data_IF_793093932788
#
_entry.id   IF_793093932788
#
_cell.length_a   1.000
_cell.length_b   1.000
_cell.length_c   1.000
_cell.angle_alpha   90.00
_cell.angle_beta   90.00
_cell.angle_gamma   90.00
#
_symmetry.space_group_name_H-M   'P 1'
#
loop_
_entity.id
_entity.type
_entity.pdbx_description
1 polymer ?
#
# COMPACT_ATOMS: atom_id res chain seq x y z
N UNK A 1 48.17 -30.01 -0.72
CA UNK A 1 47.80 -28.80 -0.88
C UNK A 1 46.78 -28.71 -1.28
N UNK A 2 45.87 -28.41 -0.10
CA UNK A 2 44.56 -28.59 -0.13
C UNK A 2 43.77 -28.10 1.41
N UNK A 3 44.73 -27.48 1.90
CA UNK A 3 44.03 -26.94 3.29
C UNK A 3 44.90 -25.11 3.03
N UNK A 4 44.15 -24.81 2.20
CA UNK A 4 44.39 -23.03 2.05
C UNK A 4 43.36 -22.47 1.73
N UNK A 5 42.34 -23.22 1.21
CA UNK A 5 40.99 -22.80 0.69
C UNK A 5 40.01 -22.88 1.32
N UNK A 6 39.97 -23.07 2.55
CA UNK A 6 39.04 -22.99 3.36
C UNK A 6 39.11 -21.66 4.64
N UNK A 7 40.09 -21.13 4.48
CA UNK A 7 40.31 -20.20 5.17
C UNK A 7 39.74 -18.73 4.68
N UNK A 8 39.32 -18.49 3.40
CA UNK A 8 38.70 -17.33 2.83
C UNK A 8 37.26 -17.38 2.73
N UNK A 9 36.71 -18.19 3.27
CA UNK A 9 35.35 -18.54 3.10
C UNK A 9 34.48 -17.82 4.46
N UNK A 10 35.39 -17.89 5.76
CA UNK A 10 34.41 -17.53 6.63
C UNK A 10 34.41 -15.71 6.94
N UNK A 11 35.14 -14.64 6.11
CA UNK A 11 35.17 -13.43 6.51
C UNK A 11 34.16 -13.03 5.75
N UNK A 12 33.33 -12.87 5.11
CA UNK A 12 32.50 -12.13 4.25
C UNK A 12 30.98 -12.73 4.53
N UNK A 13 30.70 -12.83 5.83
CA UNK A 13 29.43 -12.83 6.14
C UNK A 13 29.37 -12.33 7.73
N UNK A 14 29.43 -11.33 7.91
CA UNK A 14 29.17 -10.23 8.54
C UNK A 14 28.98 -8.59 8.08
N UNK A 15 28.21 -8.53 7.50
CA UNK A 15 27.38 -7.35 7.10
C UNK A 15 26.40 -7.17 7.95
N UNK A 16 26.69 -6.32 8.78
CA UNK A 16 26.03 -5.99 9.67
C UNK A 16 25.08 -4.81 9.45
N UNK A 17 23.13 -5.64 8.96
CA UNK A 17 22.21 -4.67 8.16
C UNK A 17 21.56 -4.56 9.95
N UNK A 18 22.09 -3.60 10.19
CA UNK A 18 21.42 -2.57 11.27
C UNK A 18 20.03 -2.02 10.49
N UNK A 19 18.87 -2.66 9.93
CA UNK A 19 17.78 -1.94 10.07
C UNK A 19 17.62 -0.72 11.22
N UNK A 20 17.81 0.29 11.00
CA UNK A 20 17.54 1.39 11.56
C UNK A 20 16.27 1.67 11.11
N UNK A 21 15.27 1.23 12.36
CA UNK A 21 14.08 1.88 11.98
C UNK A 21 13.59 2.77 11.99
N UNK A 22 13.72 3.80 11.28
CA UNK A 22 13.30 5.18 11.39
C UNK A 22 12.30 5.49 12.59
N UNK A 23 12.62 5.68 13.50
CA UNK A 23 11.35 6.15 14.30
C UNK A 23 10.84 7.73 14.43
N UNK A 24 9.77 7.31 13.31
CA UNK A 24 9.24 8.67 13.12
C UNK A 24 8.39 8.87 14.24
N UNK A 25 8.34 10.48 15.17
CA UNK A 25 7.86 10.76 15.95
C UNK A 25 6.41 10.65 15.48
N UNK A 26 5.62 9.62 16.28
CA UNK A 26 4.07 9.35 17.08
C UNK A 26 3.61 10.74 16.81
N UNK A 27 3.28 11.65 16.38
CA UNK A 27 2.32 13.20 16.21
C UNK A 27 0.95 11.79 17.12
N UNK A 28 0.61 12.63 17.86
CA UNK A 28 -0.91 12.17 18.45
C UNK A 28 -1.71 13.10 17.70
N UNK A 29 -2.01 12.78 16.56
CA UNK A 29 -2.73 13.34 15.46
C UNK A 29 -4.09 12.59 15.21
N UNK A 30 -5.30 13.15 15.59
CA UNK A 30 -6.66 12.45 15.95
C UNK A 30 -7.20 12.43 14.69
N UNK A 31 -7.35 10.97 14.80
CA UNK A 31 -7.79 10.23 13.56
C UNK A 31 -6.82 9.54 12.53
N UNK A 32 -5.85 9.96 12.84
CA UNK A 32 -4.71 9.37 11.39
C UNK A 32 -4.17 8.29 11.99
N UNK A 33 -3.45 7.57 11.24
CA UNK A 33 -3.10 6.05 11.18
C UNK A 33 -2.13 5.51 10.63
N UNK A 34 -1.13 4.56 10.85
CA UNK A 34 -0.07 4.05 9.70
C UNK A 34 -0.80 2.72 9.29
N UNK A 35 -1.04 2.55 7.89
CA UNK A 35 -1.47 1.50 7.24
C UNK A 35 -0.35 0.51 6.89
N UNK A 36 -0.66 -0.85 7.33
CA UNK A 36 0.22 -1.99 7.53
C UNK A 36 0.15 -2.82 5.98
N UNK A 37 1.22 -3.53 5.67
CA UNK A 37 0.68 -4.49 5.05
C UNK A 37 0.36 -5.54 5.75
N UNK A 38 -0.81 -6.43 5.66
CA UNK A 38 -1.24 -6.98 5.86
C UNK A 38 -0.90 -8.52 6.62
N UNK A 39 0.57 -8.28 5.36
CA UNK A 39 1.22 -9.84 5.42
C UNK A 39 2.24 -10.00 6.27
N UNK A 40 2.71 -8.98 6.65
CA UNK A 40 4.16 -8.56 7.16
C UNK A 40 4.01 -7.71 8.11
N UNK A 41 3.31 -6.34 8.15
CA UNK A 41 3.47 -5.49 9.21
C UNK A 41 4.04 -4.38 8.50
N UNK A 42 4.86 -4.20 7.55
CA UNK A 42 5.81 -2.76 6.97
C UNK A 42 4.57 -2.33 6.70
N UNK A 43 5.26 -0.74 6.69
CA UNK A 43 4.51 0.70 6.91
C UNK A 43 4.44 0.59 5.00
N UNK A 44 2.74 0.76 4.86
CA UNK A 44 2.46 1.07 3.61
C UNK A 44 2.12 2.43 3.34
N UNK A 45 1.55 3.30 3.86
CA UNK A 45 0.85 4.80 3.80
C UNK A 45 0.21 5.13 5.52
N UNK A 46 0.38 6.44 5.12
CA UNK A 46 -0.72 7.34 6.64
C UNK A 46 -2.29 7.29 6.07
N UNK A 47 -2.72 6.91 6.90
CA UNK A 47 -4.41 7.29 6.59
C UNK A 47 -4.52 8.32 5.89
N UNK A 48 -4.20 9.76 6.34
CA UNK A 48 -4.08 11.22 6.09
C UNK A 48 -3.58 11.37 4.64
N UNK A 49 -3.02 10.67 3.99
CA UNK A 49 -2.88 10.11 2.44
C UNK A 49 -4.25 9.77 1.47
N UNK A 50 -4.99 9.29 2.45
CA UNK A 50 -6.18 8.91 1.76
C UNK A 50 -7.43 9.69 0.85
N UNK A 51 -7.61 9.65 0.04
CA UNK A 51 -8.44 10.38 -1.02
C UNK A 51 -9.31 10.09 -1.79
N UNK A 52 -10.48 10.25 -2.35
CA UNK A 52 -11.51 9.59 -3.22
C UNK A 52 -10.64 10.04 -4.48
N UNK A 53 -10.90 9.55 -5.69
CA UNK A 53 -10.55 9.88 -6.86
C UNK A 53 -11.40 8.54 -7.55
N UNK A 54 -12.98 9.06 -7.71
CA UNK A 54 -13.85 8.05 -8.77
C UNK A 54 -13.19 7.69 -9.90
N UNK A 55 -13.51 6.31 -10.22
CA UNK A 55 -13.00 5.39 -10.90
C UNK A 55 -14.53 5.52 -11.82
N UNK A 56 -14.51 5.95 -13.23
CA UNK A 56 -15.88 5.75 -13.81
C UNK A 56 -16.20 4.45 -13.78
N UNK A 57 -15.47 3.03 -13.96
CA UNK A 57 -15.80 1.57 -13.93
C UNK A 57 -16.04 1.39 -13.27
N UNK A 58 -16.04 2.24 -11.87
CA UNK A 58 -16.50 1.31 -10.60
C UNK A 58 -17.86 0.30 -10.23
N UNK A 59 -18.05 -0.82 -9.96
CA UNK A 59 -19.21 -1.57 -9.88
C UNK A 59 -19.82 -0.94 -9.15
N UNK A 60 -19.17 -0.70 -7.51
CA UNK A 60 -20.02 -0.36 -6.07
C UNK A 60 -19.36 0.51 -6.22
N UNK A 61 -19.34 1.47 -4.83
CA UNK A 61 -18.85 2.63 -4.43
C UNK A 61 -19.64 2.85 -2.75
N UNK A 62 -18.87 2.34 -2.12
CA UNK A 62 -19.12 2.60 -0.60
C UNK A 62 -18.52 3.59 0.25
N UNK A 63 -19.16 4.29 1.23
CA UNK A 63 -18.62 4.58 1.94
C UNK A 63 -18.57 3.99 3.66
N UNK A 64 -17.01 4.27 4.44
CA UNK A 64 -16.69 3.48 5.10
C UNK A 64 -15.80 4.01 6.60
N UNK A 65 -16.43 3.89 7.42
CA UNK A 65 -15.50 4.41 8.54
C UNK A 65 -14.44 3.55 8.88
N UNK A 66 -13.30 3.66 8.04
CA UNK A 66 -11.87 3.08 8.30
C UNK A 66 -11.19 3.40 8.84
N UNK A 67 -9.32 3.27 8.99
CA UNK A 67 -8.18 3.73 9.54
C UNK A 67 -8.17 4.47 10.22
N UNK A 68 -9.08 5.55 11.13
CA UNK A 68 -9.34 6.19 11.94
C UNK A 68 -10.18 7.53 11.19
N UNK A 69 -10.79 7.26 9.58
CA UNK A 69 -11.22 8.18 9.12
C UNK A 69 -12.19 7.78 8.85
N UNK A 70 -13.38 8.85 8.61
CA UNK A 70 -14.99 8.87 8.32
C UNK A 70 -14.85 9.21 7.15
N UNK A 71 -16.00 8.14 6.91
CA UNK A 71 -16.55 8.25 4.81
C UNK A 71 -15.55 7.94 4.08
N UNK A 72 -14.72 7.22 4.33
CA UNK A 72 -13.71 6.74 3.21
C UNK A 72 -14.15 6.04 2.20
N UNK A 73 -13.63 6.33 0.75
CA UNK A 73 -14.09 5.61 -0.22
C UNK A 73 -14.02 4.63 -0.59
N UNK A 74 -14.36 3.39 -0.67
CA UNK A 74 -14.08 2.11 -1.17
C UNK A 74 -14.67 1.99 -2.20
N UNK A 75 -13.60 2.07 -3.27
CA UNK A 75 -14.40 0.92 -4.71
C UNK A 75 -14.57 -0.32 -4.99
N UNK A 76 -15.78 -1.48 -5.26
CA UNK A 76 -15.45 -2.26 -5.74
C UNK A 76 -15.46 -2.31 -7.61
N UNK A 77 -14.22 -2.65 -7.78
CA UNK A 77 -13.16 -2.79 -9.51
C UNK A 77 -13.07 -4.00 -9.77
N UNK A 78 -13.58 -4.15 -10.68
CA UNK A 78 -13.32 -5.53 -11.20
C UNK A 78 -11.97 -5.66 -12.92
N UNK A 79 -11.02 -6.75 -12.34
CA UNK A 79 -10.21 -6.65 -13.74
C UNK A 79 -10.94 -7.07 -14.66
N UNK A 80 -10.03 -7.68 -15.85
CA UNK A 80 -10.43 -8.06 -17.11
C UNK A 80 -10.49 -9.55 -17.15
N UNK A 81 -10.17 -9.81 -16.34
CA UNK A 81 -10.26 -11.75 -15.62
C UNK A 81 -11.81 -11.66 -14.70
N UNK A 82 -12.70 -10.82 -14.44
CA UNK A 82 -13.99 -10.75 -13.42
C UNK A 82 -13.52 -10.68 -12.17
N UNK A 83 -12.23 -10.58 -12.06
CA UNK A 83 -11.91 -10.79 -10.30
C UNK A 83 -12.15 -9.57 -9.81
N UNK A 84 -13.05 -9.30 -8.47
CA UNK A 84 -13.09 -8.42 -7.75
C UNK A 84 -12.41 -7.53 -6.66
N UNK A 85 -12.23 -6.71 -7.07
CA UNK A 85 -11.02 -5.77 -5.65
C UNK A 85 -11.93 -4.62 -5.05
N UNK A 86 -11.73 -4.58 -3.84
CA UNK A 86 -11.93 -3.49 -2.98
C UNK A 86 -10.87 -2.47 -3.10
N UNK A 87 -11.10 -1.08 -3.24
CA UNK A 87 -9.68 -0.07 -3.62
C UNK A 87 -10.04 0.97 -3.12
N UNK A 88 -9.07 1.46 -2.27
CA UNK A 88 -8.91 2.51 -1.83
C UNK A 88 -8.06 3.61 -2.03
N UNK A 89 -7.91 4.66 -2.32
CA UNK A 89 -7.19 5.88 -3.49
C UNK A 89 -6.12 6.38 -2.52
N UNK A 90 -4.66 6.35 -2.49
CA UNK A 90 -4.45 7.03 -1.83
C UNK A 90 -3.03 7.99 -2.31
N UNK A 91 -3.10 9.08 -2.09
CA UNK A 91 -1.70 9.82 -2.38
C UNK A 91 0.08 9.69 -2.43
N UNK A 92 0.02 8.98 -1.29
CA UNK A 92 1.67 8.27 -1.26
C UNK A 92 1.24 6.49 -0.54
N UNK A 93 2.13 5.52 -1.13
CA UNK A 93 2.09 4.76 -0.51
C UNK A 93 3.83 4.18 -0.94
N UNK A 94 4.07 3.43 -0.03
CA UNK A 94 5.45 2.93 -0.23
C UNK A 94 5.39 1.44 -0.57
N UNK A 95 5.74 0.95 -2.11
CA UNK A 95 5.71 -0.15 -2.74
C UNK A 95 6.44 -0.17 -3.65
N UNK A 96 7.11 -1.14 -4.27
CA UNK A 96 7.94 -1.19 -5.31
C UNK A 96 6.49 -1.74 -6.74
N UNK A 97 7.18 -0.71 -7.69
CA UNK A 97 6.35 -0.90 -8.83
C UNK A 97 7.18 -1.49 -9.80
N UNK A 98 6.04 -2.93 -10.22
CA UNK A 98 6.51 -4.13 -10.84
C UNK A 98 5.93 -4.12 -12.57
N UNK A 99 6.97 -4.60 -12.96
CA UNK A 99 6.44 -4.19 -14.28
C UNK A 99 6.65 -3.05 -15.01
N UNK A 100 6.74 -2.62 -16.64
CA UNK A 100 6.56 -2.01 -17.14
C UNK A 100 4.95 -0.69 -17.19
N UNK A 101 4.61 0.26 -17.56
CA UNK A 101 3.70 1.12 -17.59
C UNK A 101 2.77 0.52 -18.36
N UNK A 102 1.46 0.37 -17.82
CA UNK A 102 0.26 -0.11 -18.37
C UNK A 102 -1.23 0.84 -19.09
N UNK A 103 -1.10 1.26 -19.60
CA UNK A 103 -2.38 2.01 -20.12
C UNK A 103 -3.68 1.26 -20.49
N UNK A 104 -3.67 -0.24 -21.00
CA UNK A 104 -4.57 -1.02 -21.09
C UNK A 104 -5.48 -1.24 -19.42
N UNK A 105 -6.76 -1.41 -19.79
CA UNK A 105 -8.07 -2.00 -18.43
C UNK A 105 -7.77 -0.84 -17.29
N UNK A 106 -6.91 0.30 -17.48
CA UNK A 106 -6.87 1.27 -16.23
C UNK A 106 -8.55 1.67 -16.11
N UNK A 107 -8.80 1.18 -14.67
CA UNK A 107 -9.56 1.85 -14.26
C UNK A 107 -10.01 3.69 -13.86
N UNK A 108 -8.92 4.11 -13.84
CA UNK A 108 -9.05 5.43 -14.23
C UNK A 108 -8.24 5.94 -15.71
N UNK A 109 -9.54 6.37 -16.33
CA UNK A 109 -8.94 7.20 -17.47
C UNK A 109 -7.79 8.16 -17.56
N UNK A 110 -6.78 8.54 -18.46
CA UNK A 110 -5.65 9.19 -18.86
C UNK A 110 -4.37 8.55 -17.44
N UNK A 111 -4.97 7.71 -16.57
CA UNK A 111 -3.52 7.10 -16.05
C UNK A 111 -3.17 5.62 -16.71
N UNK A 112 -2.30 5.29 -16.77
CA UNK A 112 -1.28 4.32 -16.98
C UNK A 112 -1.33 3.30 -15.71
N UNK A 113 -1.13 2.21 -15.32
CA UNK A 113 -0.81 1.37 -13.83
C UNK A 113 0.37 0.53 -14.27
N UNK A 114 1.12 0.76 -13.11
CA UNK A 114 2.02 -0.55 -12.57
C UNK A 114 1.26 -1.40 -11.49
N UNK A 115 1.99 -2.44 -10.91
CA UNK A 115 1.94 -3.42 -9.77
C UNK A 115 2.48 -2.65 -8.77
N UNK A 116 1.94 -2.50 -7.52
CA UNK A 116 2.73 -1.80 -6.14
C UNK A 116 2.36 -2.73 -5.16
N UNK A 117 3.52 -3.46 -5.00
CA UNK A 117 4.08 -4.75 -4.38
C UNK A 117 4.89 -4.06 -2.73
N UNK A 118 4.33 -4.72 -2.21
CA UNK A 118 5.12 -4.41 -0.10
C UNK A 118 6.75 -4.80 -0.98
N UNK A 119 7.44 -3.87 -0.62
CA UNK A 119 9.00 -3.70 -0.11
C UNK A 119 9.67 -5.16 0.32
N UNK A 120 9.21 -5.21 1.63
CA UNK A 120 9.14 -6.71 2.27
C UNK A 120 8.88 -7.59 1.97
N UNK A 121 8.07 -7.98 1.80
CA UNK A 121 7.39 -9.32 1.69
C UNK A 121 7.06 -9.71 0.35
N UNK A 122 7.37 -9.02 -0.55
CA UNK A 122 6.16 -8.78 -2.41
C UNK A 122 4.88 -8.97 -2.60
N UNK A 123 4.16 -8.58 -1.30
CA UNK A 123 2.43 -8.87 -1.48
C UNK A 123 1.97 -8.05 -2.14
N UNK A 124 1.17 -8.26 -3.49
CA UNK A 124 0.60 -7.39 -3.80
C UNK A 124 -0.75 -6.48 -3.51
N UNK A 125 -0.01 -5.08 -3.18
CA UNK A 125 -0.80 -3.99 -2.05
C UNK A 125 -1.64 -3.73 -3.07
N UNK A 126 -1.37 -3.23 -4.80
CA UNK A 126 -2.51 -3.25 -5.34
C UNK A 126 -1.71 -2.18 -6.84
N UNK A 127 -2.25 -1.33 -7.02
CA UNK A 127 -1.62 -0.20 -8.52
C UNK A 127 -1.21 0.81 -8.03
N UNK A 128 -0.26 1.49 -8.69
CA UNK A 128 0.21 2.70 -8.81
C UNK A 128 -0.12 3.63 -9.69
N UNK A 129 -0.92 4.37 -10.42
CA UNK A 129 -1.61 5.09 -11.54
C UNK A 129 -0.69 6.47 -11.61
N UNK A 130 -0.05 6.36 -12.78
CA UNK A 130 0.60 7.50 -13.71
C UNK A 130 -0.08 8.29 -14.73
N UNK A 131 -0.09 9.50 -14.34
CA UNK A 131 -1.00 10.28 -15.46
C UNK A 131 -0.08 9.87 -16.91
N UNK A 132 -0.88 10.06 -18.02
CA UNK A 132 -0.52 9.84 -19.26
C UNK A 132 -0.20 11.45 -20.34
N UNK A 133 0.68 11.23 -20.53
CA UNK A 133 1.19 12.86 -21.38
C UNK A 133 0.24 13.11 -22.31
N UNK A 134 -0.43 11.87 -22.97
CA UNK A 134 -0.73 11.64 -24.15
C UNK A 134 -2.58 12.01 -24.78
N UNK A 135 -3.23 12.82 -24.04
CA UNK A 135 -4.18 13.68 -24.60
C UNK A 135 -5.14 14.28 -23.97
N UNK A 136 -5.07 14.65 -22.98
CA UNK A 136 -5.92 15.06 -21.52
C UNK A 136 -6.33 16.06 -21.95
N UNK A 137 -7.80 16.65 -22.14
CA UNK A 137 -8.41 17.68 -22.25
C UNK A 137 -8.06 18.44 -21.60
N UNK A 138 -8.03 19.97 -21.46
CA UNK A 138 -7.06 21.08 -20.58
C UNK A 138 -7.70 21.55 -19.62
N UNK A 139 -9.04 20.75 -19.36
CA UNK A 139 -9.87 21.76 -18.57
C UNK A 139 -10.75 20.95 -17.53
N UNK A 140 -9.85 19.42 -16.87
CA UNK A 140 -10.35 19.15 -15.83
C UNK A 140 -9.41 19.38 -14.41
N UNK A 141 -9.30 20.05 -13.95
CA UNK A 141 -8.82 20.73 -12.58
C UNK A 141 -8.74 18.88 -11.13
N UNK A 142 -7.77 18.46 -11.46
CA UNK A 142 -6.94 17.52 -10.62
C UNK A 142 -5.37 17.08 -11.05
N UNK A 143 -4.76 18.30 -10.52
CA UNK A 143 -3.03 17.63 -10.91
C UNK A 143 -3.09 16.89 -9.83
N UNK A 144 -2.91 15.63 -10.05
CA UNK A 144 -2.37 14.24 -9.75
C UNK A 144 -1.42 13.61 -10.53
N UNK A 145 -0.50 13.73 -10.49
CA UNK A 145 0.12 13.33 -11.29
C UNK A 145 0.33 12.06 -11.05
N UNK A 146 0.63 11.05 -9.80
CA UNK A 146 0.35 10.38 -9.42
C UNK A 146 -0.31 9.64 -8.40
N UNK A 147 -0.97 8.56 -8.54
CA UNK A 147 -1.15 8.22 -6.88
C UNK A 147 -1.48 6.55 -6.98
N UNK A 148 -2.08 5.78 -5.32
CA UNK A 148 -2.14 4.61 -5.49
C UNK A 148 -3.71 4.18 -5.40
N UNK A 149 -3.85 3.10 -6.07
CA UNK A 149 -4.99 2.18 -5.91
C UNK A 149 -4.84 1.09 -4.88
N UNK A 150 -4.74 1.00 -3.44
CA UNK A 150 -4.65 0.13 -2.50
C UNK A 150 -5.67 -0.94 -2.41
N UNK A 151 -5.38 -2.22 -2.44
CA UNK A 151 -6.20 -3.18 -2.15
C UNK A 151 -6.94 -3.52 -1.07
N UNK A 152 -7.65 -2.84 -0.15
CA UNK A 152 -8.50 -3.24 1.39
C UNK A 152 -7.97 -4.47 1.92
N UNK A 153 -8.49 -5.23 1.34
CA UNK A 153 -8.24 -6.45 2.07
C UNK A 153 -6.22 -6.85 2.61
N UNK A 154 -5.48 -5.93 1.40
CA UNK A 154 -4.15 -6.62 2.18
C UNK A 154 -3.11 -5.40 2.35
N UNK A 155 -4.23 -4.53 3.47
CA UNK A 155 -3.72 -3.50 4.26
C UNK A 155 -4.51 -3.79 5.92
N UNK A 156 -4.07 -2.88 6.51
CA UNK A 156 -4.43 -3.44 7.90
C UNK A 156 -4.16 -1.42 8.51
N UNK A 157 -4.89 -1.53 9.37
CA UNK A 157 -5.04 0.40 10.26
C UNK A 157 -3.52 -0.72 11.43
N UNK A 158 -2.71 0.41 11.92
CA UNK A 158 -2.37 -0.09 13.33
C UNK A 158 -3.35 0.22 14.50
N UNK A 159 -4.18 0.94 14.43
CA UNK A 159 -4.90 0.38 16.00
C UNK A 159 -5.50 -1.14 15.58
N UNK A 160 -6.22 -1.55 14.31
CA UNK A 160 -6.57 -2.72 14.28
C UNK A 160 -5.70 -3.74 14.71
N UNK A 161 -4.20 -3.63 14.76
CA UNK A 161 -3.48 -4.83 14.65
C UNK A 161 -3.38 -4.51 16.22
N UNK A 162 -3.36 -3.48 17.55
CA UNK A 162 -3.30 -3.59 18.53
C UNK A 162 -4.25 -4.10 19.10
N UNK A 163 -5.16 -4.11 18.37
CA UNK A 163 -7.09 -5.12 19.52
C UNK A 163 -6.44 -6.68 19.01
N UNK A 164 -5.98 -6.85 17.90
CA UNK A 164 -5.46 -8.46 17.78
C UNK A 164 -4.46 -9.05 18.41
N UNK A 165 -3.45 -8.14 19.25
CA UNK A 165 -2.41 -8.76 20.16
C UNK A 165 -3.25 -8.63 22.01
N UNK A 166 -3.99 -7.79 21.80
CA UNK A 166 -4.18 -8.01 23.38
C UNK A 166 -4.84 -9.28 23.68
N UNK A 167 -3.95 -9.72 24.77
CA UNK A 167 -4.15 -11.20 25.86
C UNK A 167 -5.92 -10.60 26.77
N UNK A 168 -6.65 -11.48 26.40
CA UNK A 168 -7.84 -10.91 27.21
C UNK A 168 -7.34 -11.82 28.98
N UNK A 169 -7.94 -10.45 29.28
CA UNK A 169 -7.49 -10.52 31.24
C UNK A 169 -8.18 -12.12 31.33
N UNK A 170 -6.92 -13.14 31.81
CA UNK A 170 -7.17 -14.45 32.48
C UNK A 170 -8.03 -13.93 33.83
N UNK A 171 -8.89 -13.94 34.04
CA UNK A 171 -9.64 -13.78 35.40
C UNK A 171 -9.03 -14.77 36.25
N UNK A 172 -8.64 -14.06 36.98
CA UNK A 172 -8.31 -15.02 38.85
C UNK A 172 -9.06 -15.62 39.04
N UNK A 173 -9.39 -17.21 38.99
CA UNK A 173 -9.83 -17.94 39.59
C UNK A 173 -9.30 -17.86 41.58
#
# INVERSE_FOLDING_TARGET
>A
MFYLLHLILLTYFTGNIYTLAEKYPRSEKNGQELLLCRKCGADVADSYYLFSKPSPGAYKTEKQNIFGQQNVTVQTLVNPFGINFEVVTAEKARCDNIGPNQGADSWFPGYSWRICACKHCGQHLGWTFEKTDSNAPKETSENIKTFHGLILKNILGENFTDSLIMMPNMYRM
#
